data_IF_690163444238
#
_entry.id   IF_690163444238
#
_cell.length_a   1.000
_cell.length_b   1.000
_cell.length_c   1.000
_cell.angle_alpha   90.00
_cell.angle_beta   90.00
_cell.angle_gamma   90.00
#
_symmetry.space_group_name_H-M   'P 1'
#
loop_
_entity.id
_entity.type
_entity.pdbx_description
1 polymer ?
#
# COMPACT_ATOMS: atom_id res chain seq x y z
N UNK A 1 -47.66 -5.06 -41.62
CA UNK A 1 -47.25 -5.53 -40.36
C UNK A 1 -45.41 -5.95 -40.44
N UNK A 2 -45.08 -4.32 -40.24
CA UNK A 2 -43.97 -4.06 -40.21
C UNK A 2 -42.69 -3.85 -38.66
N UNK A 3 -43.92 -3.43 -37.54
CA UNK A 3 -42.90 -3.34 -36.49
C UNK A 3 -42.18 -4.20 -35.92
N UNK A 4 -43.07 -5.53 -36.10
CA UNK A 4 -42.08 -6.95 -35.04
C UNK A 4 -40.45 -6.67 -35.12
N UNK A 5 -39.73 -6.68 -36.72
CA UNK A 5 -38.63 -6.86 -36.89
C UNK A 5 -37.65 -5.58 -35.96
N UNK A 6 -38.35 -3.98 -35.78
CA UNK A 6 -38.00 -2.81 -35.47
C UNK A 6 -37.76 -2.95 -33.84
N UNK A 7 -39.14 -3.57 -33.18
CA UNK A 7 -38.77 -4.06 -31.91
C UNK A 7 -37.72 -4.90 -31.17
N UNK A 8 -37.22 -6.22 -31.90
CA UNK A 8 -36.12 -7.09 -32.05
C UNK A 8 -35.12 -6.09 -31.89
N UNK A 9 -34.75 -6.12 -33.19
CA UNK A 9 -33.66 -4.90 -33.27
C UNK A 9 -33.17 -3.88 -31.86
N UNK A 10 -34.39 -2.95 -31.61
CA UNK A 10 -34.11 -2.59 -30.61
C UNK A 10 -33.73 -2.93 -28.94
N UNK A 11 -34.50 -4.22 -28.88
CA UNK A 11 -34.34 -4.58 -27.19
C UNK A 11 -33.07 -5.57 -27.40
N UNK A 12 -32.09 -6.06 -28.58
CA UNK A 12 -31.05 -6.27 -28.98
C UNK A 12 -29.43 -5.76 -28.69
N UNK A 13 -30.09 -4.26 -29.28
CA UNK A 13 -29.18 -3.12 -28.89
C UNK A 13 -28.62 -2.44 -27.34
N UNK A 14 -30.54 -2.59 -26.71
CA UNK A 14 -30.28 -2.27 -25.66
C UNK A 14 -29.39 -3.37 -24.27
N UNK A 15 -29.65 -4.82 -24.83
CA UNK A 15 -29.18 -5.57 -24.24
C UNK A 15 -27.30 -5.74 -24.28
N UNK A 16 -26.88 -5.38 -25.60
CA UNK A 16 -25.94 -5.28 -25.81
C UNK A 16 -25.00 -4.05 -25.31
N UNK A 17 -25.72 -2.77 -25.15
CA UNK A 17 -25.36 -1.34 -24.21
C UNK A 17 -25.01 -2.07 -22.84
N UNK A 18 -26.27 -2.65 -22.32
CA UNK A 18 -26.44 -3.18 -20.58
C UNK A 18 -24.63 -3.84 -19.99
N UNK A 19 -24.58 -4.90 -21.34
CA UNK A 19 -23.40 -5.52 -21.20
C UNK A 19 -22.23 -4.30 -21.18
N UNK A 20 -21.95 -4.06 -21.82
CA UNK A 20 -20.92 -2.93 -22.05
C UNK A 20 -20.26 -2.36 -21.29
N UNK A 21 -21.67 -1.66 -20.29
CA UNK A 21 -21.81 -0.89 -19.46
C UNK A 21 -21.52 -1.25 -18.15
N UNK A 22 -22.14 -3.50 -17.81
CA UNK A 22 -21.42 -3.58 -17.01
C UNK A 22 -20.16 -4.29 -16.85
N UNK A 23 -19.75 -4.34 -18.24
CA UNK A 23 -18.32 -4.63 -18.18
C UNK A 23 -17.40 -3.80 -18.13
N UNK A 24 -17.83 -2.39 -18.43
CA UNK A 24 -16.49 -1.27 -18.26
C UNK A 24 -16.93 -0.69 -16.56
N UNK A 25 -18.07 -0.90 -15.98
CA UNK A 25 -17.93 -0.88 -14.73
C UNK A 25 -17.01 -1.94 -14.11
N UNK A 26 -17.41 -3.19 -14.40
CA UNK A 26 -16.46 -4.27 -13.41
C UNK A 26 -14.98 -3.87 -13.94
N UNK A 27 -14.64 -3.39 -15.14
CA UNK A 27 -13.48 -2.54 -15.37
C UNK A 27 -12.65 -1.64 -14.42
N UNK A 28 -13.99 -0.71 -14.41
CA UNK A 28 -13.30 0.64 -13.66
C UNK A 28 -13.13 -0.29 -12.61
N UNK A 29 -13.99 -0.90 -11.53
CA UNK A 29 -14.06 -1.19 -10.26
C UNK A 29 -12.76 -2.21 -10.56
N UNK A 30 -12.39 -2.87 -10.86
CA UNK A 30 -10.96 -3.99 -11.05
C UNK A 30 -10.14 -2.93 -11.40
N UNK A 31 -9.96 -2.31 -12.04
CA UNK A 31 -8.71 -1.44 -12.70
C UNK A 31 -9.28 0.53 -11.81
N UNK A 32 -9.85 -0.03 -10.56
CA UNK A 32 -9.36 1.23 -9.65
C UNK A 32 -8.02 1.64 -9.80
N UNK A 33 -7.47 2.47 -10.63
CA UNK A 33 -6.43 3.49 -10.42
C UNK A 33 -6.35 3.78 -9.02
N UNK A 34 -5.14 3.40 -8.45
CA UNK A 34 -4.43 3.43 -7.33
C UNK A 34 -4.07 5.00 -7.21
N UNK A 35 -5.59 6.16 -7.24
CA UNK A 35 -5.51 7.18 -7.47
C UNK A 35 -5.03 8.17 -6.26
N UNK A 36 -3.46 8.23 -6.78
CA UNK A 36 -2.63 8.83 -6.68
C UNK A 36 -2.81 10.14 -5.74
N UNK A 37 -2.71 10.66 -4.81
CA UNK A 37 -3.29 12.25 -4.53
C UNK A 37 -3.42 12.55 -2.83
N UNK A 38 -2.45 12.17 -2.13
CA UNK A 38 -2.11 12.92 -1.21
C UNK A 38 -0.44 13.16 -1.25
N UNK A 39 0.08 14.21 -0.86
CA UNK A 39 1.52 14.11 -1.77
C UNK A 39 2.30 13.14 -1.32
N UNK A 40 2.72 12.32 -2.41
CA UNK A 40 3.17 11.30 -2.74
C UNK A 40 5.19 11.74 -2.59
N UNK A 41 5.45 11.87 -1.99
CA UNK A 41 7.25 11.55 -1.58
C UNK A 41 7.20 9.77 -2.08
N UNK A 42 8.24 9.88 -2.66
CA UNK A 42 8.36 8.39 -3.38
C UNK A 42 10.11 8.47 -2.47
N UNK A 43 9.72 7.22 -1.18
CA UNK A 43 10.82 6.90 -0.96
C UNK A 43 11.41 5.63 -1.49
N UNK A 44 12.47 6.55 -2.03
CA UNK A 44 13.59 5.30 -2.87
C UNK A 44 14.48 4.95 -2.26
N UNK A 45 14.00 3.34 -1.37
CA UNK A 45 15.07 3.02 -0.46
C UNK A 45 16.06 2.84 -0.65
N UNK A 46 16.37 2.96 -1.91
CA UNK A 46 17.64 3.13 -2.24
C UNK A 46 18.68 4.38 -1.76
N UNK A 47 17.91 5.41 -1.66
CA UNK A 47 18.54 7.25 -1.74
C UNK A 47 18.81 7.25 -0.49
N UNK A 48 17.95 6.85 0.84
CA UNK A 48 18.42 7.21 2.15
C UNK A 48 19.21 6.35 2.54
N UNK A 49 19.55 5.30 2.34
CA UNK A 49 20.86 4.05 2.59
C UNK A 49 22.61 4.98 2.04
N UNK A 50 22.17 6.60 1.49
CA UNK A 50 23.37 7.46 0.95
C UNK A 50 23.30 8.23 1.82
N UNK A 51 22.14 8.54 2.68
CA UNK A 51 22.34 10.05 3.31
C UNK A 51 22.81 9.34 4.52
N UNK A 52 23.24 8.51 5.38
CA UNK A 52 23.45 8.04 6.63
C UNK A 52 24.63 7.29 6.70
N UNK A 53 25.23 7.94 6.72
CA UNK A 53 27.09 7.15 7.33
C UNK A 53 27.14 5.51 7.12
N UNK A 54 27.42 5.02 6.31
CA UNK A 54 27.92 3.87 6.80
C UNK A 54 28.85 3.83 5.47
N UNK A 55 30.06 3.95 6.10
CA UNK A 55 31.42 3.58 5.38
C UNK A 55 31.93 2.41 4.89
N UNK A 56 30.98 1.90 3.53
CA UNK A 56 31.94 1.24 2.25
C UNK A 56 32.23 1.62 0.98
N UNK A 57 33.79 2.21 1.49
CA UNK A 57 34.41 2.46 0.16
C UNK A 57 34.15 2.04 -1.03
N UNK A 58 33.88 2.38 -2.22
CA UNK A 58 34.15 1.87 -3.39
C UNK A 58 33.61 3.64 -4.21
N UNK A 59 35.04 3.78 -5.38
CA UNK A 59 35.44 4.78 -5.56
C UNK A 59 34.20 5.81 -6.69
N UNK A 60 33.89 6.69 -6.02
CA UNK A 60 33.33 8.17 -6.45
C UNK A 60 34.38 8.94 -7.97
N UNK A 61 33.48 8.76 -9.39
CA UNK A 61 34.15 9.53 -10.20
C UNK A 61 33.17 9.92 -10.57
N UNK A 62 32.96 11.48 -10.24
CA UNK A 62 31.99 12.13 -11.14
C UNK A 62 32.03 12.58 -12.34
N UNK A 63 30.95 12.32 -13.10
CA UNK A 63 30.33 12.95 -14.43
C UNK A 63 29.11 12.78 -14.62
N UNK A 64 28.36 13.41 -15.13
CA UNK A 64 27.44 14.30 -16.11
C UNK A 64 26.80 12.94 -17.05
N UNK A 65 25.80 12.97 -17.43
CA UNK A 65 24.54 12.46 -18.39
C UNK A 65 24.31 10.71 -18.52
N UNK A 66 23.36 11.25 -19.19
CA UNK A 66 22.64 10.12 -19.55
C UNK A 66 21.42 9.01 -19.31
N UNK A 67 20.40 9.18 -19.44
CA UNK A 67 19.42 7.98 -19.85
C UNK A 67 19.50 7.09 -19.30
N UNK A 68 19.07 6.12 -17.98
CA UNK A 68 18.98 4.48 -17.75
C UNK A 68 17.93 4.24 -17.55
N UNK A 69 17.04 3.18 -18.01
CA UNK A 69 16.02 2.37 -17.47
C UNK A 69 16.25 1.55 -16.55
N UNK A 70 16.16 2.05 -15.41
CA UNK A 70 16.35 1.12 -14.09
C UNK A 70 14.87 0.47 -14.17
N UNK A 71 14.62 -0.84 -14.13
CA UNK A 71 13.81 -1.73 -13.74
C UNK A 71 13.28 -1.05 -12.45
N UNK A 72 11.73 -1.30 -12.98
CA UNK A 72 10.66 -0.56 -11.78
C UNK A 72 10.77 -1.92 -10.55
N UNK A 73 11.32 -1.11 -9.47
CA UNK A 73 10.93 -1.63 -8.23
C UNK A 73 10.10 -0.73 -7.73
N UNK A 74 8.80 -1.83 -7.28
CA UNK A 74 7.56 -0.78 -7.33
C UNK A 74 7.78 -0.07 -5.55
N UNK A 75 7.99 1.46 -5.40
CA UNK A 75 8.27 2.11 -4.86
C UNK A 75 6.80 2.15 -3.78
N UNK A 76 7.28 2.33 -2.72
CA UNK A 76 6.33 2.32 -1.52
C UNK A 76 5.66 3.82 -1.05
N UNK A 77 4.69 3.95 -1.16
CA UNK A 77 4.05 5.13 -0.62
C UNK A 77 4.46 5.50 0.70
N UNK A 78 4.46 6.77 1.24
CA UNK A 78 5.34 7.70 2.10
C UNK A 78 3.60 8.03 2.83
N UNK A 79 3.30 7.92 3.76
CA UNK A 79 2.11 8.57 4.85
C UNK A 79 2.80 9.52 5.59
N UNK A 80 1.82 10.59 5.61
CA UNK A 80 2.11 11.73 6.97
C UNK A 80 1.95 11.12 8.36
N UNK A 81 2.65 11.33 9.29
CA UNK A 81 1.72 10.97 10.70
C UNK A 81 0.55 11.27 11.00
N UNK A 82 0.36 12.82 10.70
CA UNK A 82 -0.48 13.09 10.63
C UNK A 82 -2.25 12.09 10.06
N UNK A 83 -1.73 12.08 8.97
CA UNK A 83 -2.53 11.32 8.37
C UNK A 83 -2.61 9.82 9.04
N UNK A 84 -1.78 8.96 9.61
CA UNK A 84 -1.85 7.80 10.06
C UNK A 84 -2.40 8.19 11.31
N UNK A 85 -2.16 8.78 12.21
CA UNK A 85 -2.76 8.85 13.26
C UNK A 85 -4.29 9.21 13.49
N UNK A 86 -4.71 9.97 12.95
CA UNK A 86 -5.84 10.72 12.30
C UNK A 86 -6.69 9.36 12.20
N UNK A 87 -6.42 8.51 10.82
CA UNK A 87 -6.80 6.99 10.76
C UNK A 87 -7.32 6.05 11.89
N UNK A 88 -6.15 6.02 12.78
CA UNK A 88 -6.08 5.24 13.91
C UNK A 88 -6.78 5.56 14.96
N UNK A 89 -7.82 6.77 14.95
CA UNK A 89 -7.74 7.37 16.46
C UNK A 89 -6.84 8.02 17.48
N UNK A 90 -5.82 8.19 16.80
CA UNK A 90 -4.51 8.44 17.88
C UNK A 90 -4.03 7.22 18.57
N UNK A 91 -3.89 6.37 17.93
CA UNK A 91 -3.72 4.82 18.01
C UNK A 91 -3.64 4.60 19.43
N UNK A 92 -5.69 4.67 18.92
CA UNK A 92 -6.44 4.25 20.48
C UNK A 92 -6.57 2.97 20.30
N UNK A 93 -6.47 2.64 22.13
CA UNK A 93 -6.52 1.17 22.07
C UNK A 93 -7.78 0.42 21.75
N UNK A 94 -8.98 1.25 21.43
CA UNK A 94 -10.51 0.63 20.92
C UNK A 94 -10.31 -0.01 19.54
N UNK A 95 -8.59 0.67 19.05
CA UNK A 95 -8.42 0.29 17.47
C UNK A 95 -7.44 -0.97 17.76
N UNK A 96 -7.04 -1.13 18.43
CA UNK A 96 -5.72 -2.11 18.62
C UNK A 96 -5.67 -3.40 18.48
N UNK A 97 -5.57 -4.41 17.38
CA UNK A 97 -5.75 -5.72 16.91
C UNK A 97 -5.05 -6.67 17.25
N UNK A 98 -3.78 -6.12 18.15
CA UNK A 98 -3.03 -7.04 18.76
C UNK A 98 -1.65 -6.51 18.89
N UNK A 99 -0.71 -6.92 19.84
CA UNK A 99 0.68 -6.99 19.92
C UNK A 99 1.52 -8.03 19.97
N UNK A 100 2.86 -7.60 19.73
CA UNK A 100 3.75 -8.79 19.93
C UNK A 100 5.32 -7.89 19.92
N UNK A 101 6.74 -8.56 19.73
CA UNK A 101 8.07 -8.27 19.94
C UNK A 101 7.68 -7.37 19.09
N UNK A 102 7.27 -7.49 18.17
CA UNK A 102 7.46 -6.25 16.75
C UNK A 102 6.10 -5.39 17.16
N UNK A 103 6.28 -4.89 17.97
CA UNK A 103 4.98 -3.87 18.62
C UNK A 103 3.46 -3.65 18.42
N UNK A 104 2.90 -2.85 18.68
CA UNK A 104 1.19 -3.20 18.56
C UNK A 104 0.96 -2.47 17.07
N UNK A 105 -0.11 -3.19 16.29
CA UNK A 105 -0.96 -3.53 15.37
C UNK A 105 -2.45 -3.01 15.52
N UNK A 106 -2.72 -1.46 14.84
CA UNK A 106 -3.88 -0.70 15.13
C UNK A 106 -4.95 -1.15 13.46
N UNK A 107 -6.03 -1.44 13.98
CA UNK A 107 -6.92 -1.33 12.75
C UNK A 107 -7.27 0.90 12.19
N UNK A 108 -6.85 1.14 11.46
CA UNK A 108 -7.11 2.58 11.11
C UNK A 108 -8.52 2.80 9.58
N UNK A 109 -9.08 3.97 9.55
CA UNK A 109 -9.36 4.13 8.47
C UNK A 109 -9.16 5.23 7.68
N UNK A 110 -8.71 4.94 6.19
CA UNK A 110 -8.09 6.65 5.47
C UNK A 110 -9.45 6.98 4.82
N UNK A 111 -9.04 8.21 4.88
CA UNK A 111 -10.58 9.36 4.43
C UNK A 111 -10.85 9.17 3.43
N UNK A 112 -10.61 8.25 2.62
CA UNK A 112 -11.71 7.58 1.44
C UNK A 112 -12.66 6.33 1.91
N UNK A 113 -12.25 6.10 3.53
CA UNK A 113 -13.15 4.42 3.41
C UNK A 113 -11.92 3.34 3.59
N UNK A 114 -11.05 3.34 2.87
CA UNK A 114 -10.28 1.87 2.88
C UNK A 114 -9.66 1.61 4.63
N UNK A 115 -10.00 0.42 4.95
CA UNK A 115 -9.39 0.36 6.07
C UNK A 115 -8.28 -0.54 5.84
N UNK A 116 -7.25 -0.13 7.36
CA UNK A 116 -5.95 -0.56 7.24
C UNK A 116 -5.56 -1.08 8.69
N UNK A 117 -4.72 -1.95 8.31
CA UNK A 117 -3.55 -2.44 9.64
C UNK A 117 -2.46 -2.01 9.74
N UNK A 118 -2.06 -0.69 10.85
CA UNK A 118 -1.07 0.02 11.01
C UNK A 118 0.02 -0.67 12.05
N UNK A 119 0.83 -1.00 11.71
CA UNK A 119 1.94 -1.84 12.70
C UNK A 119 2.89 -0.69 13.29
N UNK A 120 2.55 -0.18 14.66
CA UNK A 120 4.12 0.82 14.71
C UNK A 120 5.09 -0.21 15.62
N UNK A 121 6.14 -0.11 14.35
CA UNK A 121 7.31 -0.22 15.04
C UNK A 121 8.28 0.47 16.45
N UNK A 122 9.00 -0.70 17.16
CA UNK A 122 9.72 0.21 18.40
C UNK A 122 10.67 1.09 18.06
N UNK A 123 10.78 2.30 18.61
CA UNK A 123 11.28 3.26 18.37
C UNK A 123 12.64 3.61 19.01
N UNK A 124 13.33 2.38 19.39
CA UNK A 124 14.37 1.93 19.66
C UNK A 124 15.59 2.03 18.85
N UNK A 125 15.77 3.65 18.60
CA UNK A 125 17.55 4.25 17.47
C UNK A 125 17.64 3.89 16.47
N UNK A 126 17.65 2.62 16.27
CA UNK A 126 18.05 1.69 14.67
C UNK A 126 17.39 0.44 14.88
N UNK A 127 16.37 -0.30 15.81
CA UNK A 127 15.84 -1.40 15.74
C UNK A 127 14.43 -1.33 14.74
N UNK A 128 13.59 -0.08 14.99
CA UNK A 128 12.99 -0.13 14.47
C UNK A 128 12.66 0.28 12.37
N UNK A 129 13.80 1.25 12.24
CA UNK A 129 14.42 0.96 11.06
C UNK A 129 14.86 -0.14 10.17
N UNK A 130 15.42 -0.87 11.23
CA UNK A 130 16.22 -2.02 10.63
C UNK A 130 15.04 -3.25 10.40
N UNK A 131 14.23 -3.38 11.38
CA UNK A 131 12.57 -4.18 10.97
C UNK A 131 12.08 -3.46 9.97
N UNK A 132 11.84 -2.53 9.66
CA UNK A 132 11.35 -1.77 8.92
C UNK A 132 11.33 -2.55 7.52
N UNK A 133 12.90 -1.97 7.17
CA UNK A 133 13.81 -2.44 5.85
C UNK A 133 13.77 -4.08 5.41
N UNK A 134 14.19 -4.35 6.58
CA UNK A 134 14.12 -5.88 6.68
C UNK A 134 12.44 -6.35 6.17
N UNK A 135 11.43 -6.28 6.75
CA UNK A 135 9.83 -6.25 6.43
C UNK A 135 9.24 -6.06 5.10
N UNK A 136 9.64 -4.46 4.82
CA UNK A 136 9.64 -4.23 3.03
C UNK A 136 10.54 -5.08 2.45
N UNK A 137 11.52 -5.11 2.55
CA UNK A 137 12.76 -6.36 1.50
C UNK A 137 11.68 -7.61 1.07
N UNK A 138 11.25 -8.08 2.50
CA UNK A 138 10.64 -9.75 2.22
C UNK A 138 9.75 -9.22 1.77
N UNK A 139 8.78 -8.32 1.70
CA UNK A 139 7.56 -8.16 0.97
C UNK A 139 7.36 -8.17 -0.22
N UNK A 140 8.58 -7.15 -0.69
CA UNK A 140 8.84 -6.44 -1.99
C UNK A 140 9.25 -7.90 -3.04
N UNK A 141 9.91 -9.03 -2.56
CA UNK A 141 10.26 -10.17 -2.97
C UNK A 141 9.28 -11.10 -3.31
N UNK A 142 8.07 -11.16 -2.13
CA UNK A 142 7.35 -12.38 -1.87
C UNK A 142 5.88 -11.99 -2.04
N UNK A 143 5.17 -11.04 -3.28
CA UNK A 143 4.24 -10.77 -3.99
C UNK A 143 3.27 -12.00 -4.34
N UNK A 144 2.53 -12.32 -3.01
CA UNK A 144 1.66 -13.45 -3.52
C UNK A 144 0.27 -13.03 -3.01
N UNK A 145 -0.79 -13.81 -3.77
CA UNK A 145 -2.27 -13.37 -3.43
C UNK A 145 -3.12 -14.34 -2.15
N UNK A 146 -2.16 -15.01 -1.15
CA UNK A 146 -2.60 -15.45 -0.35
C UNK A 146 -1.41 -14.27 1.01
N UNK A 147 -0.63 -13.42 0.71
CA UNK A 147 -0.03 -12.52 1.96
C UNK A 147 -0.28 -11.22 2.04
N UNK A 148 -0.44 -10.56 2.63
CA UNK A 148 -0.94 -9.21 3.24
C UNK A 148 -0.06 -8.12 2.66
N UNK A 149 -0.58 -7.46 2.04
CA UNK A 149 -0.05 -6.55 0.86
C UNK A 149 0.58 -5.18 1.98
N UNK A 150 1.68 -5.01 1.70
CA UNK A 150 2.03 -3.73 2.02
C UNK A 150 1.31 -2.67 1.33
N UNK A 151 0.75 -1.73 1.84
CA UNK A 151 0.66 -0.69 1.20
C UNK A 151 1.31 0.72 1.18
N UNK A 152 2.06 1.15 2.43
CA UNK A 152 3.18 1.88 2.17
C UNK A 152 4.06 2.37 4.04
N UNK A 153 4.27 3.10 3.86
CA UNK A 153 4.99 3.16 5.55
C UNK A 153 4.90 4.75 5.69
N UNK A 154 5.48 4.98 7.06
CA UNK A 154 5.43 6.53 7.49
C UNK A 154 6.61 6.43 8.53
N UNK A 155 7.89 7.26 8.34
CA UNK A 155 8.99 7.93 8.76
C UNK A 155 8.73 8.95 9.40
N UNK A 156 8.56 9.26 10.26
CA UNK A 156 8.63 10.65 11.13
C UNK A 156 9.28 10.42 12.80
N UNK A 157 10.44 11.17 12.97
CA UNK A 157 11.93 11.07 13.59
C UNK A 157 11.85 9.51 14.31
N UNK A 158 11.36 9.79 14.95
CA UNK A 158 11.41 7.86 15.65
C UNK A 158 10.46 7.44 15.61
N UNK A 159 9.43 7.63 15.12
CA UNK A 159 8.30 6.93 14.30
C UNK A 159 8.44 5.88 13.34
N UNK A 160 8.30 4.77 13.33
CA UNK A 160 8.47 3.99 12.53
C UNK A 160 7.11 3.06 11.88
N UNK A 161 6.86 3.53 11.10
CA UNK A 161 5.15 2.49 10.81
C UNK A 161 5.13 2.00 9.62
N UNK A 162 4.42 0.27 9.65
CA UNK A 162 4.04 -0.07 8.26
C UNK A 162 2.79 -0.12 8.07
N UNK A 163 2.31 0.26 7.08
CA UNK A 163 0.68 0.36 6.48
C UNK A 163 0.04 -1.07 5.54
N UNK A 164 -0.72 -1.84 6.60
CA UNK A 164 -0.75 -2.90 5.56
C UNK A 164 -2.97 -3.09 5.15
N UNK A 165 -3.15 -3.51 3.95
CA UNK A 165 -4.25 -3.37 3.75
C UNK A 165 -5.05 -4.26 5.31
N UNK A 166 -5.96 -4.05 5.75
CA UNK A 166 -6.93 -4.96 6.65
C UNK A 166 -7.47 -6.01 6.73
N UNK A 167 -6.85 -7.04 6.92
CA UNK A 167 -7.45 -8.45 6.84
C UNK A 167 -8.53 -8.63 7.62
N UNK A 168 -9.68 -8.91 7.21
CA UNK A 168 -10.99 -8.97 8.36
C UNK A 168 -11.24 -10.14 9.40
N UNK A 169 -10.22 -11.25 8.64
CA UNK A 169 -10.41 -12.57 9.47
C UNK A 169 -8.92 -12.77 10.07
N UNK A 170 -8.33 -11.92 10.61
CA UNK A 170 -7.68 -12.05 12.14
C UNK A 170 -6.92 -12.66 11.21
N UNK A 171 -5.54 -12.99 12.47
CA UNK A 171 -4.36 -14.01 12.10
C UNK A 171 -4.87 -15.45 12.14
N UNK A 172 -4.22 -16.41 11.50
CA UNK A 172 -4.32 -17.92 11.37
C UNK A 172 -4.37 -18.53 13.09
N UNK A 173 -3.38 -17.56 13.35
CA UNK A 173 -3.27 -18.21 15.05
C UNK A 173 -4.39 -17.83 16.01
N UNK A 174 -5.31 -16.90 15.51
CA UNK A 174 -7.13 -16.77 16.47
C UNK A 174 -7.73 -17.81 16.31
N UNK A 175 -7.41 -18.63 14.87
CA UNK A 175 -8.28 -20.45 14.12
C UNK A 175 -7.88 -21.12 14.69
N UNK A 176 -6.63 -20.82 15.05
CA UNK A 176 -6.06 -22.37 15.13
C UNK A 176 -5.76 -22.75 16.60
N UNK A 177 -5.86 -21.38 17.73
CA UNK A 177 -5.54 -21.64 18.99
C UNK A 177 -6.86 -20.52 19.62
#
# INVERSE_FOLDING_TARGET
>A
GTSAPFLALLSLSIVLAAVAILGLIFYCARRKPRSRGEDLMTLDLDLNLKANNVNIELPVNSKQTKRSKKKEVDQLPLFSFSSVSTATNKFSDANKLGEGGFGPVYKGVLKKGDEIAVKRLPGRSGQGLREMKNEASVIAKVQHKNLVRLLGCCIDKDEKILIYEYMPNKSLDFFLF
#
